data_IF_169360698378
#
_entry.id   IF_169360698378
#
_cell.length_a   1.000
_cell.length_b   1.000
_cell.length_c   1.000
_cell.angle_alpha   90.00
_cell.angle_beta   90.00
_cell.angle_gamma   90.00
#
_symmetry.space_group_name_H-M   'P 1'
#
loop_
_entity.id
_entity.type
_entity.pdbx_description
1 polymer ?
#
# COMPACT_ATOMS: atom_id res chain seq x y z
N UNK A 1 2.32 29.62 -16.07
CA UNK A 1 3.35 30.40 -17.06
C UNK A 1 3.92 29.16 -17.84
N UNK A 2 3.77 28.05 -17.01
CA UNK A 2 4.79 26.76 -18.08
C UNK A 2 3.42 26.45 -19.16
N UNK A 3 2.20 26.21 -19.11
CA UNK A 3 0.85 25.60 -19.34
C UNK A 3 1.18 27.13 -21.05
N UNK A 4 0.87 28.43 -20.57
CA UNK A 4 1.06 29.05 -21.44
C UNK A 4 2.42 29.37 -22.26
N UNK A 5 3.18 29.56 -21.59
CA UNK A 5 4.77 28.99 -22.31
C UNK A 5 4.26 27.94 -23.41
N UNK A 6 3.84 26.35 -23.24
CA UNK A 6 3.75 25.78 -24.42
C UNK A 6 2.95 25.72 -25.43
N UNK A 7 1.46 26.44 -24.34
CA UNK A 7 0.45 27.36 -25.82
C UNK A 7 0.86 28.08 -27.05
N UNK A 8 1.95 29.24 -26.13
CA UNK A 8 2.54 30.15 -27.02
C UNK A 8 3.82 29.50 -28.03
N UNK A 9 4.00 28.12 -27.90
CA UNK A 9 5.20 27.09 -28.23
C UNK A 9 4.69 26.53 -29.71
N UNK A 10 3.04 26.56 -29.63
CA UNK A 10 2.58 25.98 -30.53
C UNK A 10 1.97 27.06 -31.84
N UNK A 11 2.44 28.43 -31.62
CA UNK A 11 2.63 29.20 -32.54
C UNK A 11 4.11 29.23 -33.68
N UNK A 12 4.12 29.67 -34.58
CA UNK A 12 5.96 29.80 -35.07
C UNK A 12 6.46 28.50 -35.04
N UNK A 13 6.07 27.28 -35.82
CA UNK A 13 7.02 26.36 -35.31
C UNK A 13 7.54 26.23 -36.91
N UNK A 14 8.93 25.75 -36.17
CA UNK A 14 9.86 25.76 -37.72
C UNK A 14 10.10 27.26 -37.73
N UNK A 15 10.20 27.98 -37.42
CA UNK A 15 10.13 29.51 -38.06
C UNK A 15 9.29 30.08 -38.96
N UNK A 16 8.16 29.48 -38.81
CA UNK A 16 6.92 30.26 -39.84
C UNK A 16 6.36 31.35 -38.90
N UNK A 17 6.24 32.42 -39.20
CA UNK A 17 5.49 33.66 -38.66
C UNK A 17 3.82 33.14 -37.80
N UNK A 18 4.26 33.76 -36.53
CA UNK A 18 3.16 33.13 -35.52
C UNK A 18 2.37 34.08 -34.59
N UNK A 19 1.56 34.29 -33.90
CA UNK A 19 1.06 34.96 -33.16
C UNK A 19 0.48 34.51 -31.82
N UNK A 20 0.40 35.25 -31.00
CA UNK A 20 -0.14 34.56 -29.57
C UNK A 20 -0.90 35.55 -28.65
N UNK A 21 -2.05 36.15 -28.10
CA UNK A 21 -2.99 36.74 -27.13
C UNK A 21 -3.75 35.90 -26.38
N UNK A 22 -3.38 36.63 -24.92
CA UNK A 22 -3.95 35.97 -24.08
C UNK A 22 -5.22 37.28 -23.49
N UNK A 23 -6.58 36.51 -23.58
CA UNK A 23 -7.60 37.32 -23.12
C UNK A 23 -7.94 36.81 -21.67
N UNK A 24 -7.29 37.65 -20.31
CA UNK A 24 -7.68 37.44 -19.11
C UNK A 24 -8.55 38.32 -18.03
N UNK A 25 -9.48 37.72 -17.47
CA UNK A 25 -10.49 38.89 -16.38
C UNK A 25 -9.60 38.99 -15.32
N UNK A 26 -9.67 40.66 -14.65
CA UNK A 26 -9.41 40.69 -13.30
C UNK A 26 -9.88 39.67 -12.34
N UNK A 27 -11.09 38.93 -12.55
CA UNK A 27 -11.77 37.93 -11.53
C UNK A 27 -11.41 36.69 -11.80
N UNK A 28 -10.32 36.54 -12.76
CA UNK A 28 -10.26 35.46 -12.83
C UNK A 28 -9.50 34.44 -11.20
N UNK A 29 -9.54 33.55 -10.83
CA UNK A 29 -8.72 32.87 -9.67
C UNK A 29 -7.44 33.42 -10.18
N UNK A 30 -6.73 33.03 -10.51
CA UNK A 30 -5.30 33.35 -10.38
C UNK A 30 -4.93 35.06 -10.24
N UNK A 31 -6.11 36.63 -10.80
CA UNK A 31 -5.90 37.37 -9.77
C UNK A 31 -6.82 37.78 -8.53
N UNK A 32 -8.14 37.58 -8.39
CA UNK A 32 -8.19 36.85 -7.51
C UNK A 32 -7.14 36.90 -6.09
N UNK A 33 -6.45 35.34 -6.34
CA UNK A 33 -6.02 34.96 -5.21
C UNK A 33 -4.54 35.41 -5.14
N UNK A 34 -3.81 36.08 -6.09
CA UNK A 34 -3.17 36.45 -6.26
C UNK A 34 -2.23 37.55 -6.52
N UNK A 35 -3.36 38.16 -7.46
CA UNK A 35 -3.31 40.12 -7.65
C UNK A 35 -3.80 40.44 -6.51
N UNK A 36 -3.23 41.60 -6.08
CA UNK A 36 -2.86 42.82 -5.00
C UNK A 36 -4.32 43.20 -5.18
N UNK A 37 -5.40 43.64 -4.09
CA UNK A 37 -6.27 44.41 -3.61
C UNK A 37 -5.49 45.77 -4.18
N UNK A 38 -4.49 45.89 -4.72
CA UNK A 38 -3.84 47.47 -5.14
C UNK A 38 -4.45 47.43 -6.28
N UNK A 39 -4.58 46.28 -7.50
CA UNK A 39 -4.87 46.54 -8.52
C UNK A 39 -6.61 46.86 -9.00
N UNK A 40 -7.48 46.48 -7.98
CA UNK A 40 -9.00 46.74 -7.84
C UNK A 40 -8.89 48.11 -7.62
N UNK A 41 -7.73 48.74 -6.43
CA UNK A 41 -8.03 50.10 -6.01
C UNK A 41 -7.33 51.03 -7.02
N UNK A 42 -6.35 50.53 -8.14
CA UNK A 42 -5.66 51.16 -9.35
C UNK A 42 -6.97 51.51 -10.24
N UNK A 43 -7.79 50.28 -10.93
CA UNK A 43 -8.75 50.06 -11.62
C UNK A 43 -10.26 51.59 -11.21
N UNK A 44 -10.46 51.37 -10.15
CA UNK A 44 -11.63 52.38 -9.40
C UNK A 44 -11.58 53.76 -9.95
N UNK A 45 -9.76 54.16 -9.60
CA UNK A 45 -9.17 55.63 -9.73
C UNK A 45 -8.98 55.61 -11.50
N UNK A 46 -9.29 54.79 -12.31
CA UNK A 46 -8.88 54.95 -13.74
C UNK A 46 -10.17 55.44 -14.49
N UNK A 47 -11.54 55.13 -13.68
CA UNK A 47 -12.65 55.36 -14.34
C UNK A 47 -13.12 54.70 -15.95
N UNK A 48 -12.54 53.71 -16.00
CA UNK A 48 -12.83 52.12 -17.07
C UNK A 48 -14.09 52.02 -16.84
N UNK A 49 -14.84 52.10 -18.25
CA UNK A 49 -15.76 51.43 -18.67
C UNK A 49 -16.05 50.10 -19.17
N UNK A 50 -17.01 49.38 -18.19
CA UNK A 50 -17.03 47.86 -18.32
C UNK A 50 -16.40 47.25 -19.88
N UNK A 51 -16.04 46.46 -20.28
CA UNK A 51 -15.55 45.89 -21.48
C UNK A 51 -14.47 46.41 -22.03
N UNK A 52 -14.35 47.59 -21.77
CA UNK A 52 -12.54 48.02 -22.60
C UNK A 52 -11.57 47.23 -22.15
N UNK A 53 -10.45 46.34 -22.99
CA UNK A 53 -9.75 45.84 -22.83
C UNK A 53 -8.67 46.60 -22.62
N UNK A 54 -8.17 46.32 -21.17
CA UNK A 54 -6.83 46.90 -20.79
C UNK A 54 -5.41 46.69 -20.65
N UNK A 55 -4.75 46.89 -21.77
CA UNK A 55 -3.68 47.10 -22.61
C UNK A 55 -2.13 47.96 -21.66
N UNK A 56 -1.94 47.68 -20.31
CA UNK A 56 -1.04 48.02 -19.16
C UNK A 56 0.14 47.34 -18.95
N UNK A 57 1.39 47.79 -19.07
CA UNK A 57 2.63 47.41 -18.91
C UNK A 57 2.54 46.78 -17.24
N UNK A 58 1.50 47.49 -16.21
CA UNK A 58 1.50 47.35 -14.87
C UNK A 58 1.25 46.16 -14.48
N UNK A 59 0.22 45.75 -15.41
CA UNK A 59 -1.03 45.21 -15.31
C UNK A 59 -0.43 43.52 -16.01
N UNK A 60 0.38 43.87 -16.91
CA UNK A 60 0.99 42.59 -17.83
C UNK A 60 1.98 41.97 -16.61
N UNK A 61 2.61 42.88 -15.68
CA UNK A 61 3.72 42.89 -14.95
C UNK A 61 2.62 41.94 -13.48
N UNK A 62 1.76 42.59 -12.76
CA UNK A 62 0.91 42.42 -12.40
C UNK A 62 0.89 40.67 -12.65
N UNK A 63 0.42 40.35 -13.76
CA UNK A 63 -0.12 38.92 -13.79
C UNK A 63 0.95 37.83 -13.54
N UNK A 64 2.16 38.57 -14.21
CA UNK A 64 3.31 37.84 -14.51
C UNK A 64 4.10 37.40 -12.67
N UNK A 65 3.53 38.18 -11.71
CA UNK A 65 4.25 38.34 -10.70
C UNK A 65 3.05 37.22 -9.61
N UNK A 66 1.83 37.27 -10.04
CA UNK A 66 0.67 36.35 -9.67
C UNK A 66 0.66 34.75 -10.03
N UNK A 67 1.27 34.93 -11.67
CA UNK A 67 1.79 33.51 -12.43
C UNK A 67 3.00 32.95 -11.05
N UNK A 68 3.91 33.83 -10.79
CA UNK A 68 5.05 32.81 -10.69
C UNK A 68 4.99 32.71 -8.72
N UNK A 69 4.13 33.52 -8.43
CA UNK A 69 3.63 33.02 -6.64
C UNK A 69 2.67 31.81 -7.04
N UNK A 70 1.80 31.55 -7.82
CA UNK A 70 1.26 30.02 -8.39
C UNK A 70 2.18 29.12 -8.53
N UNK A 71 3.21 29.19 -9.09
CA UNK A 71 4.34 28.16 -9.62
C UNK A 71 5.87 27.95 -8.35
N UNK A 72 5.60 29.06 -7.67
CA UNK A 72 6.64 28.80 -6.68
C UNK A 72 5.42 27.81 -5.41
N UNK A 73 4.23 28.39 -5.38
CA UNK A 73 3.41 27.45 -3.97
C UNK A 73 3.16 25.67 -5.01
N UNK A 74 3.13 25.82 -6.35
CA UNK A 74 2.84 24.04 -6.68
C UNK A 74 4.27 23.77 -6.36
N UNK A 75 5.06 24.21 -6.84
CA UNK A 75 6.50 23.96 -6.21
C UNK A 75 6.73 23.52 -5.40
N UNK A 76 6.74 24.43 -4.21
CA UNK A 76 6.80 23.58 -2.88
C UNK A 76 5.63 22.66 -2.34
N UNK A 77 4.47 22.70 -2.63
CA UNK A 77 3.43 21.18 -2.55
C UNK A 77 4.00 19.95 -2.91
N UNK A 78 4.81 20.33 -4.55
CA UNK A 78 5.43 19.06 -5.07
C UNK A 78 6.24 18.56 -4.67
N UNK A 79 7.34 19.85 -3.95
CA UNK A 79 8.30 19.58 -3.04
C UNK A 79 8.17 18.50 -1.79
N UNK A 80 7.51 19.08 -1.37
CA UNK A 80 6.58 18.39 0.29
C UNK A 80 6.12 17.10 -0.79
N UNK A 81 5.63 16.63 -1.38
CA UNK A 81 5.39 15.29 -1.59
C UNK A 81 6.26 14.10 -1.82
N UNK A 82 7.36 14.88 -3.15
CA UNK A 82 8.26 14.00 -3.14
C UNK A 82 8.81 13.67 -1.26
N UNK A 83 9.40 14.50 -1.02
CA UNK A 83 10.05 14.62 0.52
C UNK A 83 9.21 13.22 1.33
N UNK A 84 8.05 13.15 1.32
CA UNK A 84 7.12 12.09 1.81
C UNK A 84 7.34 10.66 1.08
N UNK A 85 7.43 10.67 -0.62
CA UNK A 85 7.24 9.63 -1.17
C UNK A 85 8.96 9.42 -1.30
N UNK A 86 9.96 10.00 -0.99
CA UNK A 86 11.17 9.43 -0.36
C UNK A 86 11.53 8.21 0.10
N UNK A 87 10.77 8.50 1.15
CA UNK A 87 10.65 7.71 2.53
C UNK A 87 10.46 6.36 1.84
N UNK A 88 9.19 6.06 1.13
CA UNK A 88 8.57 4.59 1.11
C UNK A 88 9.41 4.23 -0.26
N UNK A 89 9.62 4.92 -1.10
CA UNK A 89 10.49 4.59 -1.88
C UNK A 89 12.14 4.39 -1.44
N UNK A 90 12.88 4.21 -0.48
CA UNK A 90 13.81 3.69 0.22
C UNK A 90 13.47 2.42 0.84
N UNK A 91 12.21 2.47 0.95
CA UNK A 91 11.75 1.04 2.20
C UNK A 91 11.20 0.03 0.78
N UNK A 92 10.88 0.86 -0.28
CA UNK A 92 10.76 -0.16 -1.56
C UNK A 92 11.62 -1.15 -2.18
N UNK A 93 12.64 -0.64 -2.15
CA UNK A 93 14.21 -0.72 -2.70
C UNK A 93 14.78 -1.67 -2.32
N UNK A 94 14.85 -1.44 -0.68
CA UNK A 94 14.68 -2.74 0.27
C UNK A 94 14.11 -4.23 0.16
N UNK A 95 12.66 -4.10 -0.12
CA UNK A 95 11.53 -5.29 -0.21
C UNK A 95 11.82 -5.18 -1.71
N UNK A 96 12.52 -4.89 -2.42
CA UNK A 96 11.85 -5.38 -4.17
C UNK A 96 13.47 -6.20 -4.20
N UNK A 97 14.80 -5.97 -3.73
CA UNK A 97 15.44 -6.87 -3.34
C UNK A 97 15.58 -7.93 -2.43
N UNK A 98 14.69 -8.39 -1.65
CA UNK A 98 14.36 -9.16 -1.12
C UNK A 98 13.75 -10.25 -1.86
N UNK A 99 12.30 -9.64 -2.88
CA UNK A 99 11.37 -10.12 -3.10
C UNK A 99 12.19 -10.65 -4.68
N UNK A 100 13.46 -9.99 -5.21
CA UNK A 100 14.14 -10.47 -6.41
C UNK A 100 14.94 -11.68 -5.87
N UNK A 101 15.38 -11.68 -4.39
CA UNK A 101 15.93 -12.69 -4.02
C UNK A 101 15.22 -13.91 -3.99
N UNK A 102 13.79 -13.56 -3.56
CA UNK A 102 13.45 -15.57 -3.61
C UNK A 102 12.35 -15.39 -4.65
N UNK A 103 12.30 -14.50 -5.79
CA UNK A 103 12.46 -15.19 -6.96
C UNK A 103 13.44 -15.80 -7.97
N UNK A 104 14.66 -14.94 -7.81
CA UNK A 104 15.63 -15.83 -8.41
C UNK A 104 16.13 -17.09 -7.89
N UNK A 105 16.14 -17.32 -6.35
CA UNK A 105 16.60 -18.77 -6.03
C UNK A 105 17.52 -18.36 -5.27
N UNK A 106 18.82 -17.32 -5.58
CA UNK A 106 19.80 -17.03 -5.21
C UNK A 106 20.10 -16.44 -3.81
N UNK A 107 20.70 -17.54 -3.18
CA UNK A 107 21.34 -16.33 -1.09
C UNK A 107 19.90 -16.80 -0.61
N UNK A 108 18.73 -17.39 -0.86
CA UNK A 108 17.84 -17.75 -0.20
C UNK A 108 18.08 -18.38 1.48
N UNK A 109 18.72 -19.44 1.38
CA UNK A 109 19.15 -20.57 2.07
C UNK A 109 20.18 -19.51 3.17
N UNK A 110 20.87 -19.20 2.66
CA UNK A 110 21.59 -18.50 3.26
C UNK A 110 20.97 -17.41 4.26
N UNK A 111 19.93 -16.46 3.68
CA UNK A 111 19.50 -15.54 4.07
C UNK A 111 18.61 -16.17 5.76
N UNK A 112 17.77 -17.41 4.98
CA UNK A 112 17.24 -17.88 6.32
C UNK A 112 17.79 -18.25 6.88
N UNK A 113 19.31 -18.63 7.02
CA UNK A 113 19.97 -18.99 8.31
C UNK A 113 20.39 -18.15 9.05
N UNK A 114 20.81 -16.82 8.70
CA UNK A 114 20.92 -15.58 9.24
C UNK A 114 19.60 -15.10 9.68
N UNK A 115 18.64 -15.38 9.35
CA UNK A 115 17.56 -14.93 10.11
C UNK A 115 17.42 -15.97 11.50
N UNK A 116 17.39 -16.88 11.28
CA UNK A 116 17.38 -18.14 12.48
C UNK A 116 18.50 -17.63 13.75
N UNK A 117 19.29 -17.20 13.30
CA UNK A 117 20.66 -16.72 13.23
C UNK A 117 20.33 -15.24 14.76
N UNK A 118 19.72 -14.64 14.09
CA UNK A 118 19.26 -13.37 14.23
C UNK A 118 18.07 -13.62 15.60
N UNK A 119 17.19 -14.55 15.24
CA UNK A 119 15.85 -14.31 16.13
C UNK A 119 16.44 -15.21 17.23
N UNK A 120 17.70 -16.11 17.36
CA UNK A 120 17.86 -16.93 17.82
C UNK A 120 19.27 -15.67 19.30
N UNK A 121 19.38 -15.15 18.56
CA UNK A 121 20.42 -13.98 19.83
C UNK A 121 19.36 -12.93 19.74
N UNK A 122 18.11 -12.60 19.64
CA UNK A 122 17.10 -11.75 20.23
C UNK A 122 16.87 -12.20 21.39
N UNK A 123 16.06 -13.77 21.11
CA UNK A 123 15.61 -14.45 21.90
C UNK A 123 16.24 -14.31 23.21
N UNK A 124 18.02 -14.90 23.39
CA UNK A 124 18.69 -14.82 24.27
C UNK A 124 19.20 -14.01 24.93
N UNK A 125 19.08 -12.75 24.19
CA UNK A 125 19.31 -11.16 24.69
C UNK A 125 17.49 -10.48 25.88
N UNK A 126 16.80 -10.96 24.97
CA UNK A 126 15.51 -11.26 25.50
C UNK A 126 15.30 -11.47 27.01
N UNK A 127 15.91 -12.63 26.94
CA UNK A 127 16.14 -13.43 28.35
C UNK A 127 17.66 -13.49 29.43
N UNK A 128 18.05 -12.59 28.53
CA UNK A 128 19.89 -12.61 29.51
C UNK A 128 19.35 -11.41 30.44
N UNK A 129 20.02 -11.44 31.91
CA UNK A 129 19.50 -10.64 32.87
C UNK A 129 20.97 -9.65 32.92
N UNK A 130 21.18 -8.70 32.89
CA UNK A 130 21.91 -8.30 32.91
C UNK A 130 22.77 -7.93 34.09
N UNK A 131 24.22 -8.28 34.87
CA UNK A 131 24.62 -8.29 35.97
C UNK A 131 24.27 -9.66 37.05
N UNK A 132 23.14 -11.06 36.27
CA UNK A 132 23.19 -12.18 36.92
C UNK A 132 23.85 -12.96 36.12
N UNK A 133 24.36 -13.92 37.07
CA UNK A 133 24.84 -15.48 36.27
C UNK A 133 23.58 -16.11 35.25
N UNK A 134 24.22 -16.54 34.36
CA UNK A 134 22.89 -17.70 33.54
C UNK A 134 22.29 -18.15 34.41
N UNK A 135 22.72 -18.70 35.42
CA UNK A 135 22.26 -20.11 36.37
C UNK A 135 20.95 -19.44 37.27
N UNK A 136 20.62 -18.09 37.17
CA UNK A 136 19.42 -17.34 37.46
C UNK A 136 18.40 -17.08 36.88
N UNK A 137 18.43 -17.45 35.57
CA UNK A 137 17.86 -16.65 34.19
C UNK A 137 16.67 -17.80 34.18
N UNK A 138 15.72 -17.06 33.49
CA UNK A 138 14.38 -18.07 33.54
C UNK A 138 14.17 -18.79 32.65
N UNK A 139 14.69 -20.39 32.54
CA UNK A 139 14.76 -21.26 31.86
C UNK A 139 13.87 -22.15 30.86
N UNK A 140 12.61 -21.63 32.12
CA UNK A 140 11.01 -21.90 31.49
C UNK A 140 10.69 -21.47 30.73
N UNK A 141 10.59 -19.52 30.88
CA UNK A 141 10.44 -18.66 29.71
C UNK A 141 11.27 -18.75 28.50
N UNK A 142 12.64 -18.72 28.76
CA UNK A 142 13.51 -19.24 27.42
C UNK A 142 12.65 -20.07 26.68
N UNK A 143 12.45 -21.47 27.15
CA UNK A 143 11.99 -22.71 26.38
C UNK A 143 10.79 -22.22 25.75
N UNK A 144 9.69 -21.72 26.37
CA UNK A 144 8.99 -21.18 26.01
C UNK A 144 9.00 -20.18 24.58
N UNK A 145 10.13 -19.21 24.82
CA UNK A 145 10.50 -18.53 23.88
C UNK A 145 10.89 -19.36 22.17
N UNK A 146 11.66 -20.05 22.66
CA UNK A 146 12.10 -20.93 21.45
C UNK A 146 11.09 -21.80 20.95
N UNK A 147 10.78 -22.22 21.78
CA UNK A 147 8.98 -23.37 21.37
C UNK A 147 8.34 -22.18 20.34
N UNK A 148 7.86 -21.37 20.83
CA UNK A 148 7.39 -20.04 20.28
C UNK A 148 7.65 -19.25 18.77
N UNK A 149 8.86 -19.78 18.99
CA UNK A 149 9.98 -18.76 17.72
C UNK A 149 9.83 -20.54 16.51
N UNK A 150 10.40 -20.94 16.73
CA UNK A 150 10.72 -22.12 16.03
C UNK A 150 10.13 -23.51 16.03
N UNK A 151 9.08 -23.75 17.22
CA UNK A 151 8.31 -25.22 17.40
C UNK A 151 8.91 -26.53 17.61
N UNK A 152 9.94 -26.00 18.18
CA UNK A 152 10.57 -27.00 19.34
C UNK A 152 11.42 -26.50 20.25
N UNK A 153 11.42 -28.04 21.28
CA UNK A 153 12.29 -27.74 22.27
C UNK A 153 13.22 -27.41 22.88
N UNK A 154 14.25 -26.62 23.01
CA UNK A 154 15.77 -27.20 23.05
C UNK A 154 16.33 -27.40 23.91
N UNK A 155 17.54 -28.39 23.51
CA UNK A 155 18.23 -28.71 24.84
C UNK A 155 19.63 -28.36 25.08
N UNK A 156 19.09 -27.17 25.81
CA UNK A 156 20.27 -25.83 26.25
C UNK A 156 21.63 -26.37 26.82
N UNK A 157 21.40 -27.70 27.74
CA UNK A 157 22.15 -28.23 28.58
C UNK A 157 22.30 -27.42 29.65
N UNK A 158 23.40 -27.59 30.35
CA UNK A 158 23.67 -26.70 31.80
C UNK A 158 23.78 -25.35 31.65
N UNK A 159 23.45 -24.13 32.71
CA UNK A 159 23.61 -22.68 32.19
C UNK A 159 25.05 -22.45 32.20
N UNK A 160 25.49 -23.20 33.17
CA UNK A 160 27.50 -22.42 33.40
C UNK A 160 27.84 -22.96 32.00
N UNK A 161 27.52 -23.58 31.12
CA UNK A 161 28.03 -23.32 29.71
C UNK A 161 26.97 -22.73 28.31
N UNK A 162 26.62 -22.06 29.08
CA UNK A 162 26.07 -20.83 28.07
C UNK A 162 27.00 -19.86 27.56
N UNK A 163 27.78 -19.46 28.25
CA UNK A 163 28.78 -18.23 28.29
C UNK A 163 28.43 -16.47 28.01
N UNK A 164 27.34 -16.86 28.58
CA UNK A 164 26.14 -15.58 28.35
C UNK A 164 24.94 -15.09 27.21
N UNK A 165 24.78 -14.13 27.19
CA UNK A 165 24.16 -14.36 26.32
C UNK A 165 24.04 -14.85 24.74
N UNK A 166 25.23 -14.32 24.28
CA UNK A 166 26.02 -14.61 22.86
C UNK A 166 26.54 -15.87 22.71
N UNK A 167 26.45 -16.57 23.53
CA UNK A 167 27.05 -17.94 23.93
C UNK A 167 25.78 -19.03 23.98
N UNK A 168 24.35 -18.41 24.83
CA UNK A 168 23.38 -19.09 24.62
C UNK A 168 22.41 -18.82 23.23
N UNK A 169 22.49 -17.58 22.31
CA UNK A 169 22.30 -17.26 21.22
C UNK A 169 22.87 -18.42 20.18
N UNK A 170 24.27 -18.47 20.58
CA UNK A 170 24.72 -19.60 19.58
C UNK A 170 24.19 -20.70 19.50
N UNK A 171 24.23 -21.48 20.61
CA UNK A 171 23.24 -22.64 21.38
C UNK A 171 22.06 -22.47 20.55
N UNK A 172 21.19 -21.74 20.78
CA UNK A 172 19.75 -21.63 20.25
C UNK A 172 20.04 -21.79 18.40
N UNK A 173 20.54 -21.26 17.88
CA UNK A 173 21.01 -21.40 16.30
C UNK A 173 21.68 -22.56 16.25
N UNK A 174 22.23 -23.17 16.32
CA UNK A 174 23.13 -24.16 16.21
C UNK A 174 21.72 -25.50 16.39
N UNK A 175 21.31 -25.53 17.41
CA UNK A 175 19.81 -26.40 17.44
C UNK A 175 18.56 -26.57 16.32
N UNK A 176 18.81 -24.84 16.07
CA UNK A 176 17.75 -24.59 14.82
C UNK A 176 18.52 -25.10 13.45
N UNK A 177 20.00 -24.48 13.55
CA UNK A 177 19.77 -25.58 12.03
C UNK A 177 20.31 -26.81 12.30
N UNK A 178 20.40 -27.68 13.17
CA UNK A 178 19.83 -28.73 13.37
C UNK A 178 18.84 -29.27 13.13
N UNK A 179 17.50 -28.69 13.26
CA UNK A 179 16.56 -29.13 12.98
C UNK A 179 16.12 -28.69 11.50
N UNK A 180 16.36 -27.53 11.03
CA UNK A 180 16.65 -27.05 9.61
C UNK A 180 17.13 -27.93 8.83
N UNK A 181 18.25 -28.60 8.85
CA UNK A 181 19.28 -29.45 8.15
C UNK A 181 18.60 -30.84 8.12
N UNK A 182 17.34 -31.57 8.90
CA UNK A 182 17.33 -32.33 8.88
C UNK A 182 16.01 -32.51 8.55
N UNK A 183 14.97 -30.89 8.19
CA UNK A 183 14.07 -31.12 7.25
C UNK A 183 14.70 -31.22 5.47
N UNK A 184 15.79 -30.59 5.36
CA UNK A 184 16.72 -31.00 4.02
C UNK A 184 16.63 -32.43 3.87
N UNK A 185 17.30 -33.13 4.41
CA UNK A 185 17.92 -34.48 4.51
C UNK A 185 16.18 -35.65 4.47
N UNK A 186 15.39 -35.06 4.66
CA UNK A 186 14.00 -35.09 5.21
C UNK A 186 13.07 -35.52 3.99
N UNK A 187 13.08 -34.01 3.08
CA UNK A 187 12.14 -33.64 2.09
C UNK A 187 13.20 -33.30 0.68
N UNK A 188 13.97 -33.57 0.69
CA UNK A 188 15.48 -33.44 -0.59
C UNK A 188 15.55 -31.72 -0.82
N UNK A 189 16.39 -31.15 -1.03
CA UNK A 189 17.07 -30.20 -1.26
C UNK A 189 15.90 -29.39 -2.70
N UNK A 190 15.90 -29.98 -3.20
CA UNK A 190 15.30 -29.29 -4.23
C UNK A 190 13.44 -29.20 -4.05
N UNK A 191 13.03 -29.44 -3.01
CA UNK A 191 11.52 -29.03 -2.29
C UNK A 191 11.72 -28.22 -1.04
N UNK A 192 12.87 -28.08 -0.41
CA UNK A 192 12.98 -27.52 1.12
C UNK A 192 13.50 -26.24 -0.08
N UNK A 193 14.22 -25.53 -1.32
CA UNK A 193 14.37 -24.94 -1.57
C UNK A 193 13.59 -24.40 -2.35
N UNK A 194 12.34 -24.88 -3.30
CA UNK A 194 11.32 -24.17 -3.26
C UNK A 194 10.38 -23.94 -2.68
N UNK A 195 10.11 -24.43 -1.38
CA UNK A 195 9.42 -23.91 0.17
C UNK A 195 9.98 -22.69 0.38
N UNK A 196 11.24 -22.56 0.67
CA UNK A 196 12.08 -21.30 1.13
C UNK A 196 11.43 -20.21 0.48
N UNK A 197 11.30 -20.25 -0.75
CA UNK A 197 11.42 -19.07 -2.09
C UNK A 197 9.80 -19.05 -1.96
N UNK A 198 8.71 -19.97 -1.89
CA UNK A 198 7.44 -19.87 -1.66
C UNK A 198 6.94 -19.01 -0.46
N UNK A 199 7.43 -19.33 0.82
CA UNK A 199 7.15 -18.86 2.19
C UNK A 199 7.91 -16.97 2.62
N UNK A 200 9.10 -17.51 1.87
CA UNK A 200 9.78 -15.80 2.14
C UNK A 200 8.83 -14.80 1.26
N UNK A 201 8.41 -15.39 0.04
CA UNK A 201 7.62 -14.70 -1.11
C UNK A 201 6.49 -14.16 -0.63
N UNK A 202 5.57 -15.05 0.10
CA UNK A 202 4.19 -15.13 0.62
C UNK A 202 4.30 -14.12 2.05
N UNK A 203 4.86 -14.05 2.49
CA UNK A 203 4.93 -13.54 3.75
C UNK A 203 5.90 -12.20 3.67
N UNK A 204 6.56 -11.93 2.91
CA UNK A 204 7.46 -10.22 2.09
C UNK A 204 5.87 -9.64 1.88
N UNK A 205 5.23 -9.94 0.37
CA UNK A 205 4.09 -9.57 0.02
C UNK A 205 2.94 -9.02 1.10
N UNK A 206 2.90 -9.97 1.62
CA UNK A 206 1.64 -10.16 3.17
C UNK A 206 1.95 -8.58 3.75
N UNK A 207 3.21 -9.10 4.43
CA UNK A 207 3.92 -8.16 5.64
C UNK A 207 3.95 -6.42 4.48
N UNK A 208 4.44 -6.61 3.71
CA UNK A 208 4.73 -5.21 2.66
C UNK A 208 3.43 -4.52 2.50
N UNK A 209 2.07 -5.43 2.26
CA UNK A 209 1.13 -4.65 1.37
C UNK A 209 0.48 -4.05 3.19
N UNK A 210 0.40 -4.52 4.08
CA UNK A 210 -0.24 -3.90 5.27
C UNK A 210 0.86 -3.32 6.02
N UNK A 211 1.98 -2.96 5.69
CA UNK A 211 3.10 -2.17 5.75
C UNK A 211 2.29 -0.68 5.12
N UNK A 212 2.53 -0.69 3.71
CA UNK A 212 1.67 0.33 3.02
C UNK A 212 0.38 0.56 3.23
N UNK A 213 -0.48 0.15 4.07
CA UNK A 213 -1.59 0.57 4.34
C UNK A 213 -0.91 1.42 5.58
N UNK A 214 -0.85 1.09 6.66
CA UNK A 214 0.27 1.76 7.50
C UNK A 214 0.95 3.29 7.21
N UNK A 215 1.31 3.01 6.56
CA UNK A 215 2.33 3.99 5.78
C UNK A 215 1.54 5.75 5.37
N UNK A 216 0.07 4.84 5.00
CA UNK A 216 -0.76 5.90 4.60
C UNK A 216 -1.77 6.60 5.62
N UNK A 217 -2.15 5.28 6.48
CA UNK A 217 -2.20 6.12 8.00
C UNK A 217 -1.71 6.88 8.69
N UNK A 218 -0.62 6.87 8.63
CA UNK A 218 0.92 7.72 9.15
C UNK A 218 0.66 8.83 8.49
N UNK A 219 0.88 8.89 7.14
CA UNK A 219 0.68 10.26 6.59
C UNK A 219 -0.59 11.34 6.58
N UNK A 220 -1.79 10.38 6.68
CA UNK A 220 -3.22 11.21 6.67
C UNK A 220 -2.53 11.77 8.25
N UNK A 221 -2.25 10.89 9.46
CA UNK A 221 -2.26 11.79 11.06
C UNK A 221 -1.24 12.16 11.08
N UNK A 222 -0.32 12.29 10.49
CA UNK A 222 1.29 13.22 10.85
C UNK A 222 1.04 14.58 10.81
N UNK A 223 0.08 15.06 9.81
CA UNK A 223 0.14 16.82 9.98
C UNK A 223 -0.52 17.45 11.37
N UNK A 224 -0.99 16.01 12.15
CA UNK A 224 -1.28 16.92 13.70
C UNK A 224 0.15 17.11 14.96
N UNK A 225 1.28 16.15 14.06
CA UNK A 225 2.48 16.78 15.09
C UNK A 225 2.68 18.23 15.25
N UNK A 226 2.63 18.83 13.88
CA UNK A 226 2.54 20.03 13.63
C UNK A 226 2.18 21.04 15.28
N UNK A 227 0.70 21.00 15.92
CA UNK A 227 0.21 20.92 16.63
C UNK A 227 0.91 21.22 17.94
N UNK A 228 2.05 20.42 18.16
CA UNK A 228 3.07 20.08 18.97
C UNK A 228 4.56 20.57 19.08
N UNK A 229 4.39 21.60 18.05
CA UNK A 229 5.96 22.21 17.60
C UNK A 229 7.21 21.11 16.80
N UNK A 230 6.33 20.04 15.99
CA UNK A 230 7.20 18.70 15.81
C UNK A 230 6.97 19.12 14.42
N UNK A 231 8.23 19.02 13.61
CA UNK A 231 8.19 19.22 12.03
C UNK A 231 7.31 17.60 11.29
N UNK A 232 6.43 17.57 10.71
CA UNK A 232 5.55 16.57 10.56
C UNK A 232 6.48 15.68 9.89
N UNK A 233 7.91 16.08 8.80
CA UNK A 233 8.09 15.20 7.82
C UNK A 233 9.39 14.08 8.88
N UNK A 234 10.30 15.10 9.53
CA UNK A 234 10.77 14.40 10.36
C UNK A 234 9.99 13.52 11.40
N UNK A 235 8.65 13.14 11.81
CA UNK A 235 8.17 12.67 13.08
C UNK A 235 7.87 11.73 11.47
N UNK A 236 7.39 11.74 10.30
CA UNK A 236 6.93 10.53 9.40
C UNK A 236 7.87 9.52 8.97
N UNK A 237 9.19 10.70 9.44
CA UNK A 237 10.67 9.49 8.39
C UNK A 237 11.01 8.96 10.06
N UNK A 238 10.49 9.27 11.42
CA UNK A 238 11.06 8.96 12.47
C UNK A 238 10.44 7.67 12.28
N UNK A 239 8.55 7.70 12.60
CA UNK A 239 7.75 6.88 12.69
C UNK A 239 8.05 5.45 11.80
N UNK A 240 7.93 6.03 10.39
CA UNK A 240 7.95 5.64 9.44
C UNK A 240 9.26 4.42 9.33
N UNK A 241 10.33 5.02 10.38
CA UNK A 241 11.76 4.04 9.70
C UNK A 241 11.27 2.94 10.67
N UNK A 242 10.13 3.08 12.27
CA UNK A 242 10.56 2.49 13.43
C UNK A 242 9.31 1.31 12.82
N UNK A 243 8.11 1.67 11.97
CA UNK A 243 7.04 0.84 11.76
C UNK A 243 7.81 0.16 10.59
N UNK A 244 9.20 0.34 9.40
CA UNK A 244 9.61 -0.10 8.73
C UNK A 244 10.58 -1.34 9.76
N UNK A 245 11.27 -1.24 10.18
CA UNK A 245 12.09 -2.23 11.03
C UNK A 245 11.15 -2.98 11.72
N UNK A 246 10.00 -3.02 12.54
CA UNK A 246 9.29 -3.86 12.96
C UNK A 246 8.67 -5.14 12.39
N UNK A 247 8.26 -4.06 10.44
CA UNK A 247 7.94 -5.09 9.47
C UNK A 247 9.21 -6.27 9.21
N UNK A 248 10.23 -5.37 8.85
CA UNK A 248 11.60 -6.92 8.35
C UNK A 248 11.60 -7.75 9.31
N UNK A 249 11.75 -7.07 10.77
CA UNK A 249 12.03 -8.21 12.01
C UNK A 249 10.78 -9.33 11.79
N UNK A 250 9.56 -8.87 12.05
CA UNK A 250 8.01 -9.59 11.74
C UNK A 250 8.39 -10.85 9.97
N UNK A 251 8.94 -10.49 9.01
CA UNK A 251 9.56 -11.18 8.03
C UNK A 251 10.21 -11.68 8.31
N UNK A 252 11.13 -11.67 9.24
CA UNK A 252 12.57 -12.77 9.88
C UNK A 252 11.85 -13.61 10.17
N UNK A 253 11.10 -13.40 11.45
CA UNK A 253 10.81 -14.51 12.42
C UNK A 253 9.09 -15.05 11.79
N UNK A 254 8.09 -15.26 10.97
CA UNK A 254 7.65 -15.76 10.34
C UNK A 254 7.56 -16.39 9.23
N UNK A 255 9.18 -16.07 9.02
CA UNK A 255 9.69 -16.82 8.02
C UNK A 255 10.50 -18.11 8.63
N UNK A 256 11.38 -17.75 9.27
CA UNK A 256 11.94 -19.32 10.10
C UNK A 256 10.66 -19.93 11.29
N UNK A 257 9.92 -19.23 11.53
CA UNK A 257 8.91 -19.93 12.37
C UNK A 257 8.19 -20.94 11.47
N UNK A 258 7.79 -20.11 10.43
CA UNK A 258 7.34 -20.94 9.20
C UNK A 258 7.80 -22.18 9.02
N UNK A 259 9.34 -22.55 8.01
CA UNK A 259 9.86 -23.02 7.80
C UNK A 259 10.64 -24.01 8.92
N UNK A 260 10.37 -23.73 10.05
CA UNK A 260 11.19 -24.95 11.13
C UNK A 260 9.43 -25.46 11.46
N UNK A 261 8.77 -24.78 11.41
CA UNK A 261 7.03 -25.58 11.72
C UNK A 261 6.57 -26.99 10.52
N UNK A 262 7.18 -26.57 8.95
CA UNK A 262 6.88 -27.11 7.84
C UNK A 262 6.81 -29.01 8.73
N UNK A 263 5.25 -29.11 8.27
CA UNK A 263 5.40 -30.91 7.99
C UNK A 263 4.71 -30.66 6.96
N UNK A 264 5.24 -31.66 5.95
CA UNK A 264 4.49 -32.15 4.93
C UNK A 264 3.93 -33.20 5.36
N UNK A 265 2.75 -33.93 4.87
CA UNK A 265 2.40 -35.11 5.00
C UNK A 265 2.56 -35.62 3.33
N UNK A 266 3.15 -36.96 3.92
CA UNK A 266 3.46 -37.89 2.70
C UNK A 266 2.68 -38.19 1.43
N UNK A 267 2.79 -38.11 0.37
CA UNK A 267 1.44 -38.57 -0.64
C UNK A 267 0.56 -39.69 -0.15
N UNK A 268 0.83 -40.50 0.64
CA UNK A 268 0.33 -41.73 1.20
C UNK A 268 -0.57 -41.76 2.19
N UNK A 269 -0.18 -40.10 3.18
CA UNK A 269 -1.33 -39.56 4.14
C UNK A 269 -2.04 -38.98 3.84
N UNK A 270 -2.28 -38.58 2.30
CA UNK A 270 -3.28 -37.70 1.95
C UNK A 270 -4.57 -38.34 1.59
N UNK A 271 -5.26 -38.88 2.41
CA UNK A 271 -6.77 -39.42 2.00
C UNK A 271 -6.84 -38.69 0.52
N UNK A 272 -7.24 -39.40 -0.32
CA UNK A 272 -7.53 -39.06 -1.90
C UNK A 272 -8.59 -37.92 -1.47
N UNK A 273 -8.79 -36.63 -1.62
CA UNK A 273 -9.68 -35.99 -1.68
C UNK A 273 -10.81 -36.29 -2.87
N UNK A 274 -11.68 -37.27 -3.17
CA UNK A 274 -12.67 -37.50 -3.67
C UNK A 274 -12.68 -36.50 -4.45
N UNK A 275 -12.72 -35.91 -5.10
CA UNK A 275 -13.14 -34.61 -5.82
C UNK A 275 -14.79 -35.18 -5.69
N UNK A 276 -15.34 -33.91 -4.74
CA UNK A 276 -16.28 -33.84 -4.49
C UNK A 276 -17.30 -34.24 -5.43
N UNK A 277 -18.49 -35.84 -5.19
CA UNK A 277 -18.95 -35.80 -6.39
C UNK A 277 -19.81 -34.58 -6.67
N UNK A 278 -19.84 -34.66 -8.31
CA UNK A 278 -20.20 -33.46 -8.96
C UNK A 278 -21.95 -34.24 -8.19
N UNK A 279 -22.16 -33.43 -6.81
CA UNK A 279 -23.55 -33.14 -6.73
C UNK A 279 -23.72 -32.26 -7.97
N UNK A 280 -25.05 -32.59 -8.75
CA UNK A 280 -25.38 -31.69 -9.70
C UNK A 280 -25.94 -30.36 -9.14
N UNK A 281 -25.19 -28.89 -9.26
CA UNK A 281 -25.30 -28.03 -8.68
C UNK A 281 -27.12 -27.81 -9.00
N UNK A 282 -28.12 -28.67 -8.51
CA UNK A 282 -29.31 -28.14 -8.55
C UNK A 282 -29.51 -26.48 -8.31
N UNK A 283 -29.53 -25.63 -8.82
CA UNK A 283 -29.87 -24.20 -8.71
C UNK A 283 -31.57 -24.41 -8.44
N UNK A 284 -31.67 -24.97 -7.41
CA UNK A 284 -32.80 -24.65 -6.28
C UNK A 284 -33.14 -23.50 -5.88
N UNK A 285 -33.36 -22.59 -7.15
CA UNK A 285 -34.44 -21.37 -6.43
C UNK A 285 -35.08 -22.40 -5.77
N UNK A 286 -35.32 -21.70 -3.93
CA UNK A 286 -35.94 -22.53 -3.13
C UNK A 286 -37.24 -22.86 -3.75
N UNK A 287 -37.65 -24.47 -4.13
CA UNK A 287 -38.85 -24.83 -4.50
C UNK A 287 -39.06 -25.48 -2.99
N UNK A 288 -39.64 -24.85 -2.26
CA UNK A 288 -40.24 -25.06 -1.03
C UNK A 288 -41.76 -24.58 -1.02
N UNK A 289 -41.96 -24.57 -1.77
CA UNK A 289 -43.52 -24.68 -2.41
C UNK A 289 -44.20 -23.41 -1.23
N UNK A 290 -43.33 -21.97 -1.30
CA UNK A 290 -43.90 -21.36 -0.39
C UNK A 290 -43.82 -19.57 -0.71
N UNK A 291 -42.55 -19.56 -1.83
CA UNK A 291 -42.39 -18.68 -2.69
C UNK A 291 -43.82 -18.13 -3.15
N UNK A 292 -43.80 -16.43 -3.15
CA UNK A 292 -44.84 -16.05 -3.97
C UNK A 292 -44.63 -15.91 -5.51
N UNK A 293 -45.18 -16.86 -6.62
CA UNK A 293 -45.18 -17.03 -7.90
C UNK A 293 -44.73 -16.39 -8.10
N UNK A 294 -43.60 -15.50 -9.73
CA UNK A 294 -43.13 -14.67 -10.52
C UNK A 294 -44.20 -13.94 -10.78
N UNK A 295 -44.33 -12.54 -10.60
CA UNK A 295 -46.20 -12.13 -11.26
C UNK A 295 -45.43 -12.67 -12.60
N UNK A 296 -46.54 -13.22 -13.22
CA UNK A 296 -46.80 -12.82 -14.86
C UNK A 296 -47.55 -11.82 -15.57
N UNK A 297 -46.82 -10.82 -15.71
CA UNK A 297 -47.39 -9.78 -16.44
C UNK A 297 -48.87 -10.07 -17.25
N UNK A 298 -50.25 -9.74 -16.48
CA UNK A 298 -51.29 -10.12 -16.77
C UNK A 298 -51.84 -9.70 -18.23
N UNK A 299 -50.86 -8.52 -18.82
CA UNK A 299 -50.96 -7.89 -20.11
C UNK A 299 -49.91 -8.08 -20.88
N UNK A 300 -49.73 -8.09 -22.44
CA UNK A 300 -49.17 -7.63 -23.31
C UNK A 300 -48.39 -6.25 -23.23
N UNK A 301 -47.06 -5.63 -23.31
CA UNK A 301 -46.21 -4.30 -23.35
C UNK A 301 -46.93 -4.03 -24.41
N UNK A 302 -47.30 -2.85 -24.71
CA UNK A 302 -48.46 -2.10 -25.71
C UNK A 302 -47.28 -1.45 -26.17
N UNK A 303 -46.30 -1.53 -27.48
CA UNK A 303 -45.32 -0.25 -28.22
C UNK A 303 -45.65 0.75 -28.39
N UNK A 304 -44.57 1.41 -28.22
CA UNK A 304 -45.23 2.74 -28.18
C UNK A 304 -46.15 3.44 -29.50
N UNK A 305 -45.80 3.02 -30.54
CA UNK A 305 -47.00 3.25 -31.73
C UNK A 305 -47.78 2.12 -32.11
N UNK A 306 -48.17 1.64 -30.96
CA UNK A 306 -49.56 0.48 -31.45
C UNK A 306 -50.60 1.19 -31.16
N UNK A 307 -51.76 0.63 -31.56
CA UNK A 307 -53.08 1.26 -31.09
C UNK A 307 -53.40 0.72 -29.90
N UNK A 308 -53.81 2.32 -29.27
CA UNK A 308 -54.34 2.27 -27.86
C UNK A 308 -55.07 0.94 -27.53
N UNK A 309 -55.00 0.39 -26.21
CA UNK A 309 -55.89 -0.36 -25.67
C UNK A 309 -56.85 -0.08 -25.04
N UNK A 310 -57.12 1.21 -25.06
CA UNK A 310 -58.77 2.03 -24.51
C UNK A 310 -59.63 1.96 -25.99
N UNK A 311 -59.53 1.47 -27.04
CA UNK A 311 -60.69 1.08 -28.28
C UNK A 311 -60.15 2.74 -28.99
N UNK A 312 -59.18 4.03 -28.85
CA UNK A 312 -59.68 5.35 -29.51
C UNK A 312 -58.81 5.32 -30.59
N UNK A 313 -58.81 4.72 -31.07
CA UNK A 313 -58.16 3.94 -32.77
C UNK A 313 -56.84 4.99 -32.86
N UNK A 314 -55.75 5.73 -31.36
CA UNK A 314 -55.17 6.62 -31.86
C UNK A 314 -53.68 5.59 -30.94
N UNK A 315 -52.42 6.33 -31.60
CA UNK A 315 -51.09 5.12 -31.06
C UNK A 315 -51.33 5.92 -29.63
N UNK A 316 -50.91 4.30 -29.02
CA UNK A 316 -50.69 4.47 -27.60
C UNK A 316 -49.69 5.63 -26.59
N UNK A 317 -48.84 6.43 -27.74
CA UNK A 317 -47.87 7.78 -27.53
C UNK A 317 -49.12 8.81 -26.99
N UNK A 318 -50.09 8.84 -27.67
CA UNK A 318 -51.23 9.83 -28.20
C UNK A 318 -52.29 9.77 -27.31
N UNK A 319 -52.64 9.02 -26.90
CA UNK A 319 -53.75 7.98 -26.05
C UNK A 319 -53.10 8.23 -24.17
N UNK A 320 -53.12 6.88 -23.91
CA UNK A 320 -53.52 6.81 -22.34
C UNK A 320 -51.45 6.75 -22.28
N UNK A 321 -50.80 6.76 -23.22
CA UNK A 321 -49.55 6.64 -22.98
C UNK A 321 -48.83 7.98 -22.68
N UNK A 322 -49.46 9.17 -23.30
CA UNK A 322 -48.93 10.48 -23.80
C UNK A 322 -48.61 11.27 -22.37
N UNK A 323 -48.70 10.63 -20.92
CA UNK A 323 -47.70 11.00 -19.57
C UNK A 323 -46.63 10.16 -19.09
N UNK A 324 -46.19 9.20 -19.83
CA UNK A 324 -45.81 7.94 -18.99
C UNK A 324 -44.29 8.05 -19.77
#
# INVERSE_FOLDING_TARGET
RRIDNQLRGRSGRQGDPGSSRFYLSLEDDLLRLFGSDRISGIMQKLGMEEGEPIEAGIISKAIENAQRKVEGRNFEIRKQLLEYDDVLNKQREVIYAQRRMALTGEGVHEAVLDMVEQIAGEIADAHAVENQPPEDWDRAALEMAVGAAFGFKPALGEPQTWGGAEGLGAIIAEEARAVYQAKFDQYGQATMAYLERMILLQVVDSLWKDHLLNMDHLKEGIGLRGYGQKDPLREYQREGYELFMAMVQRIQQETASMLLRLQLKRPDEVEEFAPPEDVPLSYSAGDDGSGPEPAKRKAAKVGRNDPCPCGSGKKYKKCCGAGK
#
